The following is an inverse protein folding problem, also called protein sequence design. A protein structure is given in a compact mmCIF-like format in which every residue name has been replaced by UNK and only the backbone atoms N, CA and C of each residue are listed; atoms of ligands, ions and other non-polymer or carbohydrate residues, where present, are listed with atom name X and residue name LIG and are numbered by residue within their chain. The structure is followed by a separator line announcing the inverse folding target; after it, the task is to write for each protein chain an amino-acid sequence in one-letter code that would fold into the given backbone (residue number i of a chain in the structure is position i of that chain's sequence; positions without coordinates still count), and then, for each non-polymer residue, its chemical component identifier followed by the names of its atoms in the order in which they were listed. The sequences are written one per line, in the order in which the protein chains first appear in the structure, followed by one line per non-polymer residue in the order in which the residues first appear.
data_IF_296712623285
#
_entry.id   IF_296712623285
#
_cell.length_a   1.000
_cell.length_b   1.000
_cell.length_c   1.000
_cell.angle_alpha   90.00
_cell.angle_beta   90.00
_cell.angle_gamma   90.00
#
_symmetry.space_group_name_H-M   'P 1'
#
loop_
_entity.id
_entity.type
_entity.pdbx_description
1 polymer ?
#
# COMPACT_ATOMS: atom_id res chain seq x y z
N UNK A 1 -41.02 -2.48 51.50
CA UNK A 1 -40.82 -3.35 50.35
C UNK A 1 -40.52 -2.47 49.29
N UNK A 2 -40.23 -1.15 49.13
CA UNK A 2 -40.37 -0.32 47.53
C UNK A 2 -38.97 -0.01 47.81
N UNK A 3 -37.96 -0.02 48.62
CA UNK A 3 -36.56 0.46 48.12
C UNK A 3 -35.52 -0.30 47.87
N UNK A 4 -35.76 -1.67 47.51
CA UNK A 4 -35.17 -2.89 47.21
C UNK A 4 -35.23 -2.83 45.46
N UNK A 5 -36.50 -2.67 45.23
CA UNK A 5 -37.17 -2.70 43.29
C UNK A 5 -36.32 -1.26 42.79
N UNK A 6 -36.67 0.20 43.35
CA UNK A 6 -36.08 1.22 42.86
C UNK A 6 -34.20 1.13 42.54
N UNK A 7 -33.55 0.25 43.65
CA UNK A 7 -31.87 0.05 43.35
C UNK A 7 -31.43 -0.94 42.69
N UNK A 8 -32.39 -1.82 42.25
CA UNK A 8 -32.21 -2.93 40.81
C UNK A 8 -32.55 -2.48 39.69
N UNK A 9 -33.29 -1.11 40.01
CA UNK A 9 -33.79 -0.35 38.57
C UNK A 9 -33.02 0.74 37.89
N UNK A 10 -32.06 0.93 38.94
CA UNK A 10 -31.40 2.19 38.60
C UNK A 10 -29.81 1.20 38.43
N UNK A 11 -29.49 0.46 39.05
CA UNK A 11 -28.28 -0.42 38.77
C UNK A 11 -28.31 -1.47 37.09
N UNK A 12 -29.67 -1.79 36.78
CA UNK A 12 -30.01 -2.14 35.21
C UNK A 12 -29.73 -0.45 33.96
N UNK A 13 -30.74 0.47 34.91
CA UNK A 13 -30.23 1.67 33.56
C UNK A 13 -28.46 1.91 33.40
N UNK A 14 -28.22 1.78 34.53
CA UNK A 14 -26.35 2.35 34.66
C UNK A 14 -25.96 1.32 33.25
N UNK A 15 -26.18 -0.14 33.65
CA UNK A 15 -25.92 -0.83 32.71
C UNK A 15 -26.29 -0.60 31.34
N UNK A 16 -27.17 -0.22 31.06
CA UNK A 16 -27.64 -0.10 29.53
C UNK A 16 -27.50 0.87 29.07
N UNK A 17 -27.04 1.82 29.82
CA UNK A 17 -26.62 3.06 29.06
C UNK A 17 -24.85 2.97 29.14
N UNK A 18 -24.06 2.20 29.49
CA UNK A 18 -22.59 1.80 29.38
C UNK A 18 -22.84 0.98 27.90
N UNK A 19 -23.93 0.21 27.83
CA UNK A 19 -23.54 -0.74 26.95
C UNK A 19 -24.18 0.15 25.42
N UNK A 20 -24.85 1.43 25.50
CA UNK A 20 -25.12 1.50 24.19
C UNK A 20 -23.98 2.83 23.99
N UNK A 21 -23.24 3.43 24.85
CA UNK A 21 -22.27 4.22 24.27
C UNK A 21 -20.90 3.36 24.12
N UNK A 22 -20.66 2.36 24.30
CA UNK A 22 -19.87 1.05 23.80
C UNK A 22 -20.13 0.91 22.27
N UNK A 23 -21.66 0.36 21.83
CA UNK A 23 -21.77 0.12 20.63
C UNK A 23 -21.97 1.42 19.79
N UNK A 24 -22.28 3.14 20.26
CA UNK A 24 -22.06 4.04 19.46
C UNK A 24 -20.76 4.31 19.10
N UNK A 25 -19.65 4.00 19.29
CA UNK A 25 -18.28 4.36 19.31
C UNK A 25 -17.99 3.56 18.10
N UNK A 26 -18.83 1.58 18.46
CA UNK A 26 -18.12 0.54 17.42
C UNK A 26 -18.72 1.42 15.68
N UNK A 27 -19.85 2.03 15.84
CA UNK A 27 -20.38 2.31 14.76
C UNK A 27 -20.35 3.70 13.85
N UNK A 28 -18.91 4.53 14.42
CA UNK A 28 -18.03 5.45 14.38
C UNK A 28 -16.54 4.77 13.61
N UNK A 29 -16.50 3.64 13.41
CA UNK A 29 -15.84 2.74 12.83
C UNK A 29 -16.31 3.73 11.08
N UNK A 30 -15.30 4.58 10.55
CA UNK A 30 -15.65 5.17 9.58
C UNK A 30 -15.47 3.99 8.10
N UNK A 31 -16.74 4.09 7.50
CA UNK A 31 -16.25 3.76 6.35
C UNK A 31 -15.34 3.95 5.89
N UNK A 32 -14.69 2.20 5.25
CA UNK A 32 -13.32 2.94 3.85
C UNK A 32 -14.36 3.04 2.61
N UNK A 33 -14.21 4.55 2.78
CA UNK A 33 -14.10 4.98 1.38
C UNK A 33 -14.02 4.03 0.17
N UNK A 34 -14.96 2.98 -0.16
CA UNK A 34 -14.72 2.53 -1.26
C UNK A 34 -14.80 3.61 -2.45
N UNK A 35 -13.71 3.30 -2.94
CA UNK A 35 -13.15 4.14 -4.01
C UNK A 35 -14.01 3.60 -5.52
N UNK A 36 -15.54 4.76 -5.44
CA UNK A 36 -16.51 3.82 -6.36
C UNK A 36 -15.66 4.05 -8.07
N UNK A 37 -15.45 2.29 -8.17
CA UNK A 37 -15.49 2.60 -9.68
C UNK A 37 -16.59 3.11 -10.34
N UNK A 38 -16.91 4.06 -11.24
CA UNK A 38 -18.28 4.06 -11.49
C UNK A 38 -18.41 3.06 -12.58
N UNK A 39 -18.75 2.23 -12.54
CA UNK A 39 -19.25 0.98 -13.44
C UNK A 39 -21.10 2.01 -13.59
N UNK A 40 -20.84 2.93 -14.90
CA UNK A 40 -22.14 3.41 -15.26
C UNK A 40 -22.25 2.20 -16.77
N UNK A 41 -23.04 1.01 -16.65
CA UNK A 41 -23.59 0.69 -17.36
C UNK A 41 -24.48 -0.70 -16.55
N UNK A 42 -25.74 -0.62 -16.38
CA UNK A 42 -26.32 -2.11 -16.53
C UNK A 42 -27.38 -2.16 -15.26
N UNK A 43 -28.70 -1.88 -15.38
CA UNK A 43 -29.83 -2.31 -14.76
C UNK A 43 -31.07 -2.31 -15.59
N UNK A 44 -31.18 -2.91 -16.39
CA UNK A 44 -32.39 -3.75 -16.72
C UNK A 44 -32.14 -5.09 -18.18
N UNK A 45 -32.33 -6.24 -18.10
CA UNK A 45 -33.71 -7.07 -17.61
C UNK A 45 -33.76 -8.14 -18.22
N UNK A 46 -34.06 -9.22 -18.15
CA UNK A 46 -34.49 -10.40 -17.25
C UNK A 46 -33.79 -11.33 -18.97
N UNK A 47 -33.72 -12.80 -18.49
CA UNK A 47 -33.83 -13.98 -19.32
C UNK A 47 -33.16 -14.17 -20.58
N UNK A 48 -32.18 -15.58 -20.56
CA UNK A 48 -32.02 -16.59 -21.21
C UNK A 48 -32.37 -16.96 -22.64
N UNK A 49 -31.73 -17.86 -23.67
CA UNK A 49 -30.52 -18.20 -23.80
C UNK A 49 -29.63 -18.22 -25.02
N UNK A 50 -28.58 -18.46 -25.16
CA UNK A 50 -27.31 -18.71 -26.26
C UNK A 50 -26.69 -17.77 -27.12
N UNK A 51 -25.57 -18.44 -27.32
CA UNK A 51 -24.98 -17.97 -28.11
C UNK A 51 -23.66 -17.03 -28.47
N UNK A 52 -22.52 -17.35 -27.92
CA UNK A 52 -21.28 -16.59 -28.61
C UNK A 52 -20.82 -15.28 -28.28
N UNK A 53 -19.41 -15.07 -27.66
CA UNK A 53 -18.41 -14.22 -27.05
C UNK A 53 -18.12 -13.15 -28.55
N UNK A 54 -18.71 -12.22 -28.96
CA UNK A 54 -17.42 -11.13 -29.21
C UNK A 54 -17.93 -9.85 -29.92
N UNK A 55 -17.60 -9.01 -29.09
CA UNK A 55 -17.51 -7.59 -29.37
C UNK A 55 -18.17 -6.53 -30.37
N UNK A 56 -18.29 -5.23 -29.45
CA UNK A 56 -18.80 -4.23 -29.80
C UNK A 56 -20.12 -3.90 -31.24
N UNK A 57 -21.64 -4.15 -30.15
CA UNK A 57 -22.43 -3.44 -30.24
C UNK A 57 -22.23 -1.74 -29.66
N UNK A 58 -22.64 -0.90 -30.10
CA UNK A 58 -22.87 0.55 -29.70
C UNK A 58 -23.75 0.91 -29.04
N UNK A 59 -23.55 1.54 -27.94
CA UNK A 59 -24.18 1.54 -26.76
C UNK A 59 -25.11 2.71 -27.14
N UNK A 60 -26.60 2.60 -27.31
CA UNK A 60 -27.02 4.03 -27.64
C UNK A 60 -27.02 5.21 -26.55
N UNK A 61 -26.08 6.76 -27.70
CA UNK A 61 -25.61 7.40 -26.97
C UNK A 61 -23.74 7.44 -26.82
N UNK A 62 -23.30 6.83 -27.68
CA UNK A 62 -21.82 6.95 -27.72
C UNK A 62 -21.66 8.05 -29.00
N UNK A 63 -20.73 9.05 -28.40
CA UNK A 63 -20.38 10.27 -28.86
C UNK A 63 -19.25 9.63 -30.42
N UNK A 64 -19.62 9.45 -31.41
CA UNK A 64 -18.54 8.90 -32.55
C UNK A 64 -17.23 9.22 -32.20
N UNK A 65 -16.69 8.48 -31.90
CA UNK A 65 -15.13 8.21 -31.77
C UNK A 65 -14.64 9.21 -32.93
N UNK A 66 -14.04 10.24 -33.00
CA UNK A 66 -13.90 10.51 -34.29
C UNK A 66 -12.55 9.44 -35.30
N UNK A 67 -12.70 9.55 -36.09
CA UNK A 67 -12.11 8.41 -36.71
C UNK A 67 -11.09 8.47 -36.84
N UNK A 68 -10.38 7.87 -36.02
CA UNK A 68 -8.46 7.97 -35.69
C UNK A 68 -8.46 6.71 -36.78
N UNK A 69 -8.25 7.75 -37.98
CA UNK A 69 -7.45 5.92 -38.78
C UNK A 69 -6.34 5.42 -38.37
N UNK A 70 -5.18 6.21 -37.33
CA UNK A 70 -4.34 6.23 -36.94
C UNK A 70 -4.21 5.13 -35.93
N UNK A 71 -4.18 3.95 -36.53
CA UNK A 71 -3.80 2.73 -35.60
C UNK A 71 -2.63 3.10 -34.89
N UNK A 72 -2.15 3.09 -33.42
CA UNK A 72 -0.94 2.97 -32.66
C UNK A 72 0.03 2.06 -33.67
N UNK A 73 1.18 2.30 -33.66
CA UNK A 73 2.41 0.93 -34.06
C UNK A 73 2.83 0.82 -32.61
N UNK A 74 2.59 -0.63 -32.17
CA UNK A 74 3.49 -1.07 -31.14
C UNK A 74 4.48 -0.85 -31.62
N UNK A 75 5.79 -0.72 -30.40
CA UNK A 75 7.08 -0.91 -30.03
C UNK A 75 7.24 -1.53 -28.60
N UNK A 76 8.30 -2.08 -28.54
CA UNK A 76 8.39 -2.88 -27.31
C UNK A 76 9.72 -2.25 -26.92
N UNK A 77 9.54 -1.87 -25.34
CA UNK A 77 10.80 -1.07 -24.96
C UNK A 77 11.74 -2.00 -23.52
N UNK A 78 12.48 -1.87 -23.53
CA UNK A 78 13.16 -2.59 -21.94
C UNK A 78 13.28 -1.32 -20.89
N UNK A 79 12.26 -2.15 -19.84
CA UNK A 79 12.23 -0.97 -18.50
C UNK A 79 12.96 -2.23 -17.92
N UNK A 80 13.95 -0.87 -16.81
CA UNK A 80 14.77 -1.66 -15.63
C UNK A 80 14.01 -0.97 -14.35
N UNK A 81 13.90 -2.11 -13.57
CA UNK A 81 13.63 -1.50 -12.18
C UNK A 81 14.74 -1.67 -10.91
N UNK A 82 15.10 -1.06 -10.20
CA UNK A 82 16.24 -1.25 -9.04
C UNK A 82 15.16 -0.76 -7.64
N UNK A 83 15.47 -1.42 -6.89
CA UNK A 83 14.95 -1.19 -5.68
C UNK A 83 16.20 -1.24 -4.42
N UNK A 84 16.01 -0.40 -3.28
CA UNK A 84 16.87 0.09 -2.62
C UNK A 84 16.51 0.09 -1.53
N UNK A 85 17.04 -1.08 -0.46
CA UNK A 85 16.50 -0.36 1.55
C UNK A 85 17.21 -0.99 2.06
N UNK A 86 17.80 -0.19 3.40
CA UNK A 86 18.47 -0.75 4.27
C UNK A 86 17.77 -1.95 5.38
N UNK A 87 19.17 -2.58 5.50
CA UNK A 87 18.56 -3.99 6.52
C UNK A 87 19.71 -3.91 7.55
N UNK A 88 19.67 -4.46 8.93
CA UNK A 88 20.34 -4.41 9.85
C UNK A 88 21.07 -5.91 9.69
N UNK A 89 21.89 -5.80 10.04
CA UNK A 89 23.05 -7.74 9.98
C UNK A 89 23.88 -7.37 11.39
N UNK A 90 24.04 -8.43 11.40
CA UNK A 90 24.81 -8.89 12.52
C UNK A 90 26.19 -8.31 12.43
N UNK A 91 26.77 -7.63 12.83
CA UNK A 91 28.44 -6.90 12.65
C UNK A 91 29.51 -8.00 12.78
N UNK A 92 29.44 -8.76 13.68
CA UNK A 92 30.57 -10.29 13.94
C UNK A 92 30.29 -10.74 12.38
N UNK A 93 29.32 -11.29 12.01
CA UNK A 93 28.86 -12.12 10.62
C UNK A 93 29.57 -10.93 9.65
N UNK A 94 29.13 -9.38 9.34
CA UNK A 94 29.61 -8.97 8.47
C UNK A 94 31.19 -8.74 8.63
N UNK A 95 31.29 -8.34 9.28
CA UNK A 95 33.10 -8.42 9.88
C UNK A 95 33.83 -9.52 9.26
N UNK A 96 33.60 -10.67 9.42
CA UNK A 96 33.90 -12.03 8.73
C UNK A 96 34.00 -12.19 7.68
N UNK A 97 33.04 -11.98 6.80
CA UNK A 97 32.50 -11.94 5.57
C UNK A 97 31.96 -13.16 5.58
N UNK A 98 31.16 -13.70 6.54
CA UNK A 98 30.26 -14.67 6.49
C UNK A 98 28.60 -14.71 6.95
N UNK A 99 27.92 -13.61 6.43
CA UNK A 99 26.87 -13.29 5.76
C UNK A 99 25.96 -14.15 4.73
N UNK A 100 25.24 -15.03 5.27
CA UNK A 100 24.39 -15.81 4.06
C UNK A 100 23.11 -15.38 3.70
N UNK A 101 22.57 -15.69 2.59
CA UNK A 101 21.41 -15.11 2.17
C UNK A 101 20.18 -15.16 3.31
N UNK A 102 20.02 -16.38 4.00
CA UNK A 102 19.16 -15.78 5.41
C UNK A 102 19.54 -14.06 5.95
N UNK A 103 20.75 -14.25 6.27
CA UNK A 103 20.95 -13.16 7.00
C UNK A 103 20.34 -11.76 6.09
N UNK A 104 20.78 -11.56 4.94
CA UNK A 104 19.69 -10.80 4.02
C UNK A 104 18.06 -10.70 3.61
N UNK A 105 17.53 -11.71 4.07
CA UNK A 105 16.23 -12.05 3.86
C UNK A 105 15.35 -10.71 5.15
N UNK A 106 14.13 -10.20 3.76
CA UNK A 106 13.46 -9.67 5.06
C UNK A 106 12.01 -10.04 4.83
N UNK A 107 11.32 -10.47 5.55
CA UNK A 107 10.28 -10.92 5.55
C UNK A 107 9.09 -9.76 6.17
N UNK A 108 8.53 -9.54 4.46
CA UNK A 108 7.10 -8.63 4.63
C UNK A 108 6.01 -9.03 5.53
N UNK A 109 5.54 -7.81 6.56
CA UNK A 109 4.72 -8.48 6.71
C UNK A 109 3.39 -7.51 6.75
N UNK A 110 2.39 -8.55 5.79
CA UNK A 110 0.99 -7.83 5.37
C UNK A 110 -0.24 -7.65 6.69
N UNK A 111 -0.06 -8.46 7.49
CA UNK A 111 -1.11 -9.10 8.65
C UNK A 111 -0.18 -9.21 9.78
N UNK A 112 -0.16 -8.25 10.96
CA UNK A 112 -0.01 -8.29 12.61
C UNK A 112 -0.24 -9.36 13.27
N UNK A 113 -1.17 -10.51 12.49
CA UNK A 113 -1.16 -11.92 13.09
C UNK A 113 -0.35 -12.38 12.69
N UNK A 114 0.58 -12.57 11.58
CA UNK A 114 1.58 -13.12 11.58
C UNK A 114 2.94 -12.84 12.09
N UNK A 115 3.13 -12.09 13.21
CA UNK A 115 4.20 -11.62 13.91
C UNK A 115 3.20 -11.81 15.78
N UNK A 116 3.88 -12.77 16.57
CA UNK A 116 3.43 -12.81 18.25
C UNK A 116 4.46 -12.05 18.79
N UNK A 117 3.96 -10.40 18.40
CA UNK A 117 5.12 -9.19 19.39
C UNK A 117 4.92 -9.58 20.66
N UNK A 118 4.06 -10.58 21.51
CA UNK A 118 3.91 -10.54 22.85
C UNK A 118 4.62 -11.67 23.11
N UNK A 119 5.39 -12.43 22.66
CA UNK A 119 6.11 -13.66 22.62
C UNK A 119 7.40 -13.34 22.51
N UNK A 120 8.16 -12.68 22.26
CA UNK A 120 9.25 -12.72 20.86
C UNK A 120 10.05 -11.56 21.34
N UNK A 121 11.09 -11.15 22.08
CA UNK A 121 12.11 -9.84 22.30
C UNK A 121 12.27 -8.96 20.87
N UNK A 122 12.42 -7.45 21.34
CA UNK A 122 12.69 -7.33 19.70
C UNK A 122 13.81 -6.47 19.96
N UNK A 123 14.95 -6.94 19.32
CA UNK A 123 16.69 -6.74 19.50
C UNK A 123 16.66 -5.01 18.12
N UNK A 124 15.93 -4.83 17.29
CA UNK A 124 16.04 -3.72 16.27
C UNK A 124 14.65 -3.46 15.74
N UNK A 125 14.75 -2.24 16.12
CA UNK A 125 13.71 -1.11 15.90
C UNK A 125 14.19 -0.17 15.16
N UNK A 126 13.55 -0.21 13.59
CA UNK A 126 14.29 1.55 12.68
C UNK A 126 12.94 1.47 11.93
N UNK A 127 12.79 2.73 11.42
CA UNK A 127 11.94 3.06 10.59
C UNK A 127 12.82 3.45 9.35
N UNK A 128 12.70 2.34 8.36
CA UNK A 128 13.46 2.51 7.34
C UNK A 128 13.21 3.31 5.85
N UNK A 129 13.63 3.52 4.54
CA UNK A 129 12.98 4.26 3.31
C UNK A 129 13.51 3.38 2.09
N UNK A 130 12.14 2.75 1.43
CA UNK A 130 12.53 2.34 0.15
C UNK A 130 12.20 2.69 -1.36
N UNK A 131 13.53 3.39 -1.95
CA UNK A 131 12.84 3.49 -3.22
C UNK A 131 13.17 2.82 -4.02
N UNK A 132 12.34 2.73 -4.96
CA UNK A 132 12.25 2.74 -6.78
C UNK A 132 12.36 3.24 -7.20
N UNK A 133 13.29 2.97 -8.32
CA UNK A 133 13.82 3.50 -9.14
C UNK A 133 13.35 2.94 -10.78
N UNK A 134 13.00 3.49 -11.78
CA UNK A 134 12.42 2.80 -12.98
C UNK A 134 12.79 3.33 -14.06
N UNK A 135 14.05 3.06 -14.89
CA UNK A 135 14.84 3.52 -15.98
C UNK A 135 14.18 3.05 -17.32
N UNK A 136 13.70 3.60 -18.04
CA UNK A 136 13.64 3.68 -19.70
C UNK A 136 14.47 4.76 -20.21
N UNK A 137 15.45 3.73 -21.06
CA UNK A 137 16.13 4.53 -22.04
C UNK A 137 16.67 5.93 -21.19
N UNK A 138 16.07 6.97 -21.79
CA UNK A 138 16.19 7.81 -21.15
C UNK A 138 15.93 9.16 -20.23
N UNK A 139 14.70 7.89 -19.86
CA UNK A 139 13.73 9.07 -18.45
C UNK A 139 14.03 7.76 -17.66
N UNK A 140 13.92 8.61 -16.13
CA UNK A 140 14.18 7.83 -15.30
C UNK A 140 13.11 8.44 -13.90
N UNK A 141 12.38 7.51 -13.33
CA UNK A 141 11.56 7.85 -12.55
C UNK A 141 11.73 6.47 -11.40
N UNK A 142 11.44 7.67 -10.32
CA UNK A 142 11.49 7.31 -8.67
C UNK A 142 10.26 7.48 -8.06
N UNK A 143 10.03 6.41 -7.39
CA UNK A 143 9.09 6.36 -5.88
C UNK A 143 9.38 5.95 -4.82
N UNK A 144 9.02 6.62 -3.54
CA UNK A 144 9.49 5.89 -2.07
C UNK A 144 8.54 5.74 -1.38
N UNK A 145 9.30 5.13 -0.04
CA UNK A 145 7.78 4.40 0.82
C UNK A 145 8.53 3.96 1.90
N UNK A 146 8.32 4.13 3.19
CA UNK A 146 8.31 4.26 4.70
C UNK A 146 8.07 2.87 4.69
N UNK A 147 8.73 1.86 5.47
CA UNK A 147 8.81 1.29 6.20
C UNK A 147 9.44 0.69 7.62
N UNK A 148 8.17 0.36 8.32
CA UNK A 148 8.98 -0.30 9.81
C UNK A 148 9.62 -1.11 10.04
N UNK A 149 11.05 -1.69 10.56
CA UNK A 149 11.77 -3.18 10.51
C UNK A 149 11.84 -3.40 11.84
N UNK A 150 11.92 -4.71 11.78
CA UNK A 150 11.92 -5.33 13.25
C UNK A 150 13.21 -6.53 12.86
N UNK A 151 14.00 -6.39 13.73
CA UNK A 151 14.66 -7.87 14.30
C UNK A 151 14.08 -8.70 15.47
N UNK A 152 12.96 -9.49 15.34
CA UNK A 152 13.00 -10.46 16.57
C UNK A 152 14.07 -11.56 17.10
N UNK A 153 14.16 -11.77 18.18
CA UNK A 153 14.44 -13.31 18.77
C UNK A 153 14.62 -14.51 18.42
N UNK A 154 13.77 -14.24 17.67
CA UNK A 154 13.56 -15.38 16.50
C UNK A 154 14.93 -15.83 15.74
N UNK A 155 15.50 -14.47 15.53
CA UNK A 155 16.60 -14.47 14.13
C UNK A 155 15.84 -13.92 13.28
N UNK A 156 14.65 -13.55 12.88
CA UNK A 156 14.26 -13.25 11.76
C UNK A 156 13.75 -11.59 11.45
N UNK A 157 13.89 -11.13 10.45
CA UNK A 157 13.90 -10.07 9.87
C UNK A 157 12.41 -10.03 9.53
N UNK A 158 11.66 -8.80 10.18
CA UNK A 158 10.47 -8.30 9.46
C UNK A 158 10.23 -6.55 8.73
N UNK A 159 9.58 -6.47 8.09
CA UNK A 159 8.81 -5.44 7.41
C UNK A 159 7.43 -4.92 7.63
N UNK A 160 7.33 -3.91 8.07
CA UNK A 160 5.88 -3.14 7.38
C UNK A 160 6.23 -2.49 6.51
N UNK A 161 5.85 -2.58 5.25
CA UNK A 161 6.16 -1.29 4.67
C UNK A 161 4.32 -0.47 4.33
N UNK A 162 4.65 0.63 4.74
CA UNK A 162 3.86 1.92 4.17
C UNK A 162 3.15 1.96 2.75
N UNK A 163 2.56 2.97 2.26
CA UNK A 163 2.39 3.35 0.97
C UNK A 163 3.40 3.98 0.12
N UNK A 164 3.24 3.41 -0.79
CA UNK A 164 4.03 3.71 -1.98
C UNK A 164 3.78 5.45 -2.27
N UNK A 165 4.85 6.19 -2.36
CA UNK A 165 4.38 7.36 -3.10
C UNK A 165 4.37 7.55 -4.08
N UNK A 166 3.65 8.81 -4.67
CA UNK A 166 3.37 8.77 -6.27
C UNK A 166 4.75 9.23 -6.80
N UNK A 167 4.73 8.34 -8.20
CA UNK A 167 6.08 8.31 -9.08
C UNK A 167 6.08 9.94 -9.52
N UNK A 168 7.78 10.38 -8.99
CA UNK A 168 8.64 11.50 -9.70
C UNK A 168 9.73 11.84 -10.38
N UNK A 169 10.15 12.18 -11.70
CA UNK A 169 10.45 12.22 -12.27
C UNK A 169 11.95 12.52 -11.77
N UNK A 170 13.16 11.90 -11.24
CA UNK A 170 14.70 12.04 -11.09
C UNK A 170 14.87 13.04 -12.29
N UNK A 171 14.90 13.36 -11.44
CA UNK A 171 15.85 15.41 -12.01
C UNK A 171 17.19 15.15 -12.17
N UNK A 172 17.64 15.02 -13.15
CA UNK A 172 19.04 14.71 -14.16
C UNK A 172 19.58 16.41 -13.26
N UNK A 173 20.72 15.76 -11.88
CA UNK A 173 20.99 16.58 -11.31
C UNK A 173 22.59 17.09 -12.52
N UNK A 174 22.51 17.14 -13.98
CA UNK A 174 23.48 17.63 -14.69
C UNK A 174 22.75 18.75 -15.16
N UNK A 175 23.14 20.54 -14.50
CA UNK A 175 22.67 21.71 -14.95
C UNK A 175 23.24 22.78 -13.92
N UNK A 176 23.30 22.24 -13.16
CA UNK A 176 24.09 23.85 -11.92
C UNK A 176 25.53 24.30 -12.14
N UNK A 177 26.47 23.45 -13.18
CA UNK A 177 27.91 23.69 -13.07
C UNK A 177 28.44 24.93 -13.69
N UNK A 178 27.44 25.00 -14.69
CA UNK A 178 27.94 26.01 -15.77
C UNK A 178 27.24 27.51 -15.87
N UNK A 179 26.69 27.61 -14.56
CA UNK A 179 26.14 29.22 -14.35
C UNK A 179 26.94 30.14 -13.59
N UNK A 180 28.30 29.76 -12.80
CA UNK A 180 28.78 30.36 -12.24
C UNK A 180 30.39 30.71 -12.43
N UNK A 181 30.93 31.00 -13.61
CA UNK A 181 31.53 30.85 -14.47
C UNK A 181 31.22 32.03 -15.47
N UNK A 182 30.77 33.17 -15.27
CA UNK A 182 30.61 34.23 -16.41
C UNK A 182 30.62 35.35 -15.43
N UNK A 183 31.47 36.30 -14.31
CA UNK A 183 30.83 37.36 -14.01
C UNK A 183 32.23 38.32 -15.21
N UNK A 184 31.33 39.53 -15.52
CA UNK A 184 32.94 40.36 -16.46
C UNK A 184 33.36 41.18 -15.47
#
# INVERSE_FOLDING_TARGET
MYTYHTKYFTLGAIFFIGISLVFGVLSLREKPAQAQHIDIFGKLGKESPNSYHQSFAPYEGTVPIPWIDEKPTPITIKVTETITYEIPVDEKKFNEKKLTIEDLELKEVTNNSEINFHQVDCHFFKVIKQTQTRTVENLSYKREREGTQYWLSDGKKYIEWGKWSTWSPEKEEQGIIDVVEKKP
#
